data_IF_430483913124
#
_entry.id   IF_430483913124
#
_cell.length_a   1.000
_cell.length_b   1.000
_cell.length_c   1.000
_cell.angle_alpha   90.00
_cell.angle_beta   90.00
_cell.angle_gamma   90.00
#
_symmetry.space_group_name_H-M   'P 1'
#
loop_
_entity.id
_entity.type
_entity.pdbx_description
1 polymer ?
#
# COMPACT_ATOMS: atom_id res chain seq x y z
N UNK A 1 4.76 8.50 13.02
CA UNK A 1 4.59 8.34 14.73
C UNK A 1 2.72 8.46 14.63
N UNK A 2 2.23 8.27 15.99
CA UNK A 2 0.99 7.90 15.91
C UNK A 2 0.41 9.15 17.10
N UNK A 3 -0.66 9.65 17.06
CA UNK A 3 -1.57 10.44 18.10
C UNK A 3 -2.08 9.56 19.17
N UNK A 4 -2.51 10.09 19.97
CA UNK A 4 -2.83 9.27 21.08
C UNK A 4 -4.00 8.29 20.76
N UNK A 5 -5.55 8.27 20.41
CA UNK A 5 -6.34 7.65 19.68
C UNK A 5 -6.05 6.93 18.65
N UNK A 6 -4.97 6.47 17.95
CA UNK A 6 -3.84 5.63 17.23
C UNK A 6 -3.84 5.82 16.04
N UNK A 7 -4.33 6.98 15.16
CA UNK A 7 -4.62 7.25 14.17
C UNK A 7 -3.03 7.68 13.85
N UNK A 8 -2.35 7.37 12.40
CA UNK A 8 -1.28 7.59 11.66
C UNK A 8 -1.16 8.94 11.22
N UNK A 9 0.29 9.56 12.35
CA UNK A 9 1.24 10.52 11.68
C UNK A 9 2.47 10.03 10.90
N UNK A 10 2.39 11.00 9.32
CA UNK A 10 3.49 10.54 8.58
C UNK A 10 3.75 12.51 8.43
N UNK A 11 5.34 12.47 8.23
CA UNK A 11 5.88 13.68 8.37
C UNK A 11 7.39 13.32 7.40
N UNK A 12 7.02 14.19 6.15
CA UNK A 12 8.78 13.17 5.60
C UNK A 12 9.59 14.63 5.79
N UNK A 13 10.99 14.58 6.06
CA UNK A 13 11.95 15.52 7.11
C UNK A 13 12.62 16.60 5.52
N UNK A 14 12.82 15.44 4.34
CA UNK A 14 13.43 15.67 3.50
C UNK A 14 12.55 16.39 2.08
N UNK A 15 13.06 17.11 1.33
CA UNK A 15 12.84 17.23 0.19
C UNK A 15 12.64 16.00 -1.11
N UNK A 16 11.79 15.51 -1.28
CA UNK A 16 11.64 14.25 -2.31
C UNK A 16 10.92 14.68 -3.65
N UNK A 17 10.65 15.93 -4.07
CA UNK A 17 10.16 16.75 -4.98
C UNK A 17 11.01 16.26 -6.42
N UNK A 18 10.40 15.37 -7.53
CA UNK A 18 10.77 14.91 -8.45
C UNK A 18 11.67 13.91 -8.52
N UNK A 19 11.57 13.15 -7.16
CA UNK A 19 13.01 12.05 -6.79
C UNK A 19 11.74 10.67 -6.90
N UNK A 20 12.53 9.61 -7.09
CA UNK A 20 12.00 8.26 -7.40
C UNK A 20 11.64 7.21 -6.46
N UNK A 21 10.78 7.53 -5.46
CA UNK A 21 10.70 6.87 -4.26
C UNK A 21 9.98 5.80 -4.58
N UNK A 22 10.95 4.51 -3.33
CA UNK A 22 10.80 3.48 -2.87
C UNK A 22 10.46 3.30 -1.51
N UNK A 23 8.99 2.97 -1.44
CA UNK A 23 8.63 2.22 -0.16
C UNK A 23 8.38 0.64 0.07
N UNK A 24 9.46 0.47 0.92
CA UNK A 24 9.19 -0.77 1.38
C UNK A 24 8.69 -0.93 2.37
N UNK A 25 6.85 -1.89 2.11
CA UNK A 25 6.25 -2.06 3.55
C UNK A 25 5.43 -3.38 3.24
N UNK A 26 5.71 -4.39 3.89
CA UNK A 26 5.00 -5.53 3.86
C UNK A 26 3.42 -5.64 4.83
N UNK A 27 2.87 -5.54 4.14
CA UNK A 27 1.15 -5.86 4.61
C UNK A 27 0.72 -7.01 5.68
N UNK A 28 1.05 -7.21 6.07
CA UNK A 28 1.75 -8.50 7.39
C UNK A 28 0.63 -8.22 8.95
N UNK A 29 1.12 -9.03 9.53
CA UNK A 29 -0.24 -8.38 10.91
C UNK A 29 0.70 -7.53 11.53
N UNK A 30 0.19 -6.41 11.90
CA UNK A 30 -1.26 -5.98 12.04
C UNK A 30 -1.60 -5.50 10.32
N UNK A 31 -2.52 -6.39 9.99
CA UNK A 31 -2.50 -5.85 8.19
C UNK A 31 -3.23 -4.80 7.77
N UNK A 32 -4.16 -4.51 8.38
CA UNK A 32 -5.06 -3.06 8.21
C UNK A 32 -4.49 -1.84 8.46
N UNK A 33 -3.41 -1.75 9.56
CA UNK A 33 -2.74 -0.86 10.29
C UNK A 33 -1.57 -0.78 9.05
N UNK A 34 -0.62 -1.78 8.89
CA UNK A 34 0.61 -1.62 7.87
C UNK A 34 -0.46 -0.95 6.28
N UNK A 35 -1.25 -1.48 6.04
CA UNK A 35 -2.42 -1.16 4.61
C UNK A 35 -2.31 -0.02 4.66
N UNK A 36 -2.74 0.77 5.87
CA UNK A 36 -3.18 2.44 6.47
C UNK A 36 -1.94 2.99 5.91
N UNK A 37 -1.29 2.74 6.53
CA UNK A 37 0.21 3.52 7.15
C UNK A 37 1.33 3.45 5.41
N UNK A 38 0.75 2.47 4.51
CA UNK A 38 1.59 2.80 3.45
C UNK A 38 0.12 3.60 2.19
N UNK A 39 -0.65 3.73 2.41
CA UNK A 39 -1.56 4.35 1.66
C UNK A 39 -1.42 5.78 2.09
N UNK A 40 -1.05 6.15 3.65
CA UNK A 40 -0.82 7.34 4.48
C UNK A 40 0.44 7.81 3.39
N UNK A 41 0.94 7.20 3.51
CA UNK A 41 3.09 7.28 2.66
C UNK A 41 2.67 7.71 1.55
N UNK A 42 1.58 7.42 0.84
CA UNK A 42 1.60 6.81 -0.88
C UNK A 42 1.19 8.73 -1.02
N UNK A 43 0.11 9.20 0.00
CA UNK A 43 -0.50 10.28 -0.41
C UNK A 43 0.60 11.28 -0.39
N UNK A 44 1.36 10.65 1.01
CA UNK A 44 2.41 11.92 1.42
C UNK A 44 3.60 12.35 0.04
N UNK A 45 4.14 11.24 -0.31
CA UNK A 45 5.15 11.32 -1.57
C UNK A 45 4.43 11.81 -2.68
N UNK A 46 3.46 11.81 -2.93
CA UNK A 46 2.42 12.58 -4.21
C UNK A 46 1.87 13.99 -3.75
N UNK A 47 1.31 14.06 -2.77
CA UNK A 47 1.58 15.93 -2.36
C UNK A 47 2.76 16.64 -2.45
N UNK A 48 3.92 15.88 -2.01
CA UNK A 48 5.21 16.18 -2.13
C UNK A 48 5.96 16.47 -3.67
N UNK A 49 5.13 15.77 -3.93
CA UNK A 49 5.74 15.84 -5.56
C UNK A 49 6.47 15.30 -6.13
N UNK A 50 6.70 13.67 -5.56
CA UNK A 50 7.31 12.72 -6.27
C UNK A 50 7.49 12.50 -7.64
N UNK A 51 8.35 12.28 -8.59
CA UNK A 51 8.44 11.55 -9.57
C UNK A 51 7.79 9.81 -9.90
N UNK A 52 8.13 9.43 -9.25
CA UNK A 52 7.36 8.13 -9.26
C UNK A 52 7.59 7.71 -7.71
N UNK A 53 6.51 7.05 -7.69
CA UNK A 53 6.23 6.17 -6.29
C UNK A 53 6.05 4.40 -6.55
N UNK A 54 7.22 3.91 -6.16
CA UNK A 54 7.68 2.16 -6.58
C UNK A 54 7.32 1.94 -4.98
N UNK A 55 6.36 1.32 -4.77
CA UNK A 55 6.03 0.64 -4.05
C UNK A 55 6.59 -1.22 -3.84
N UNK A 56 7.20 -1.61 -2.46
CA UNK A 56 7.92 -2.91 -2.57
C UNK A 56 7.10 -3.37 -1.85
N UNK A 57 6.46 -4.37 -2.03
CA UNK A 57 5.19 -5.30 -0.74
C UNK A 57 6.40 -6.63 -0.91
N UNK A 58 6.67 -7.03 -0.03
CA UNK A 58 7.25 -8.32 0.19
C UNK A 58 6.52 -9.87 0.77
N UNK A 59 5.29 -9.63 1.35
CA UNK A 59 4.22 -9.94 1.71
C UNK A 59 3.09 -9.35 1.60
N UNK A 60 2.12 -9.86 0.50
CA UNK A 60 0.32 -8.81 0.39
C UNK A 60 -0.58 -9.49 0.92
N UNK A 61 -0.38 -8.79 1.87
CA UNK A 61 -1.53 -9.00 2.83
C UNK A 61 -2.98 -8.81 1.73
N UNK A 62 -4.55 -9.63 2.69
CA UNK A 62 -5.02 -10.36 1.78
C UNK A 62 -5.63 -10.75 0.55
N UNK A 63 -4.08 -11.41 0.00
CA UNK A 63 -3.94 -12.37 -1.32
C UNK A 63 -4.38 -13.59 -0.97
N UNK A 64 -5.03 -13.61 -0.24
CA UNK A 64 -5.74 -15.37 -0.12
C UNK A 64 -7.26 -14.97 -0.60
N UNK A 65 -7.64 -13.90 -0.70
CA UNK A 65 -8.93 -13.33 -1.10
C UNK A 65 -9.31 -12.34 -2.60
N UNK A 66 -8.75 -13.63 -3.28
CA UNK A 66 -8.16 -13.06 -4.69
C UNK A 66 -9.27 -13.38 -5.83
N UNK A 67 -10.29 -14.29 -5.04
CA UNK A 67 -11.75 -14.51 -5.92
C UNK A 67 -12.94 -14.61 -5.15
N UNK A 68 -14.25 -15.06 -5.64
CA UNK A 68 -15.29 -15.23 -4.69
C UNK A 68 -15.45 -16.75 -4.39
N UNK A 69 -14.80 -16.99 -3.53
CA UNK A 69 -15.13 -18.67 -3.23
C UNK A 69 -16.69 -19.11 -2.83
N UNK A 70 -17.52 -17.81 -2.30
CA UNK A 70 -18.90 -17.99 -2.37
C UNK A 70 -19.61 -16.76 -2.38
N UNK A 71 -21.10 -17.00 -3.23
CA UNK A 71 -22.08 -15.95 -3.44
C UNK A 71 -21.65 -14.72 -2.20
N UNK A 72 -21.83 -13.65 -3.15
CA UNK A 72 -21.70 -12.35 -2.06
C UNK A 72 -20.02 -11.97 -1.19
N UNK A 73 -19.19 -12.66 -1.51
CA UNK A 73 -17.58 -12.29 -0.75
C UNK A 73 -17.15 -11.23 -1.53
N UNK A 74 -15.93 -10.65 -1.09
CA UNK A 74 -15.43 -9.54 -1.65
C UNK A 74 -14.19 -10.04 -2.58
N UNK A 75 -13.89 -9.21 -3.33
CA UNK A 75 -12.33 -9.73 -3.39
C UNK A 75 -11.22 -8.49 -3.41
N UNK A 76 -10.99 -9.00 -1.70
CA UNK A 76 -10.01 -7.98 -1.23
C UNK A 76 -8.70 -7.38 -2.17
N UNK A 77 -8.26 -8.69 -2.30
CA UNK A 77 -6.85 -8.73 -2.82
C UNK A 77 -7.32 -7.46 -4.10
N UNK A 78 -8.09 -7.70 -4.63
CA UNK A 78 -8.14 -6.55 -5.66
C UNK A 78 -8.84 -5.33 -5.43
N UNK A 79 -9.41 -5.29 -4.10
CA UNK A 79 -9.82 -4.06 -3.44
C UNK A 79 -8.37 -3.12 -3.26
N UNK A 80 -7.66 -3.86 -2.46
CA UNK A 80 -6.48 -3.67 -1.90
C UNK A 80 -5.52 -3.00 -3.18
N UNK A 81 -5.40 -3.92 -4.54
CA UNK A 81 -4.69 -3.22 -5.67
C UNK A 81 -4.87 -1.72 -5.87
N UNK A 82 -6.52 -1.66 -6.30
CA UNK A 82 -7.46 -0.07 -6.12
C UNK A 82 -7.28 0.69 -5.34
N UNK A 83 -6.92 0.51 -4.37
CA UNK A 83 -6.87 1.45 -3.23
C UNK A 83 -4.85 2.19 -3.58
N UNK A 84 -3.99 1.16 -3.34
CA UNK A 84 -2.74 1.47 -3.77
C UNK A 84 -3.00 2.23 -5.08
N UNK A 85 -3.66 2.00 -5.98
CA UNK A 85 -3.36 3.08 -7.47
C UNK A 85 -4.22 4.26 -6.97
N UNK A 86 -5.31 4.60 -6.66
CA UNK A 86 -6.04 5.40 -6.00
C UNK A 86 -5.25 6.57 -5.34
N UNK A 87 -4.35 5.88 -4.29
CA UNK A 87 -3.87 6.78 -3.60
C UNK A 87 -2.42 7.36 -4.61
N UNK A 88 -1.93 6.71 -5.53
CA UNK A 88 -1.32 7.14 -6.49
C UNK A 88 0.34 6.73 -6.57
N UNK A 89 0.21 5.12 -6.09
CA UNK A 89 1.19 4.21 -6.48
C UNK A 89 1.29 4.44 -8.19
N UNK A 90 2.86 3.80 -9.10
CA UNK A 90 2.79 4.31 -10.28
C UNK A 90 3.18 2.62 -10.26
N UNK A 91 4.23 1.94 -9.56
CA UNK A 91 4.61 0.89 -9.74
C UNK A 91 4.01 -0.01 -8.81
N UNK A 92 3.96 -1.57 -8.63
CA UNK A 92 4.36 -2.49 -7.46
C UNK A 92 5.55 -3.23 -7.87
N UNK A 93 6.09 -3.91 -6.37
CA UNK A 93 7.21 -5.02 -6.52
C UNK A 93 6.77 -5.70 -5.47
N UNK A 94 6.22 -7.20 -5.90
CA UNK A 94 5.67 -7.98 -4.90
C UNK A 94 6.92 -9.41 -4.89
N UNK A 95 6.30 -9.86 -4.20
CA UNK A 95 6.93 -11.29 -4.31
C UNK A 95 6.07 -12.52 -3.27
N UNK A 96 6.48 -13.80 -4.21
CA UNK A 96 5.69 -14.78 -4.10
C UNK A 96 3.71 -14.69 -3.42
N UNK A 97 3.09 -13.51 -4.51
CA UNK A 97 1.71 -13.84 -4.41
C UNK A 97 1.03 -15.05 -4.47
N UNK A 98 0.43 -15.11 -3.70
CA UNK A 98 -0.69 -16.43 -2.95
C UNK A 98 -0.96 -17.02 -4.90
N UNK A 99 -1.07 -16.18 -5.15
CA UNK A 99 -1.98 -16.56 -6.81
C UNK A 99 -1.17 -15.56 -7.62
N UNK A 100 -0.94 -16.13 -8.80
CA UNK A 100 -0.29 -15.56 -9.71
C UNK A 100 -0.77 -14.79 -10.66
N UNK A 101 -2.25 -14.57 -10.68
CA UNK A 101 -3.58 -13.94 -11.55
C UNK A 101 -3.20 -12.09 -10.60
N UNK A 102 -3.33 -11.95 -9.36
CA UNK A 102 -2.95 -10.97 -8.47
C UNK A 102 -1.96 -10.04 -9.48
#
# INVERSE_FOLDING_TARGET
KRFSDGEIQINIEESIRGCDVFIIQPTSNPVNLHLMELLIMIDACKRASAANINIVVPYYGYARQDRKARSREPITAKLVANLIETAGADRMIALDLHAPQI
#
